data_IF_975201138060
#
_entry.id   IF_975201138060
#
_cell.length_a   1.000
_cell.length_b   1.000
_cell.length_c   1.000
_cell.angle_alpha   90.00
_cell.angle_beta   90.00
_cell.angle_gamma   90.00
#
_symmetry.space_group_name_H-M   'P 1'
#
loop_
_entity.id
_entity.type
_entity.pdbx_description
1 polymer ?
#
# COMPACT_ATOMS: atom_id res chain seq x y z
N UNK A 1 1.00 12.73 -10.07
CA UNK A 1 0.54 11.14 -9.69
C UNK A 1 -0.16 12.00 -8.41
N UNK A 2 -1.16 10.97 -7.87
CA UNK A 2 -1.96 10.86 -6.89
C UNK A 2 -0.87 10.59 -5.94
N UNK A 3 -0.20 9.30 -5.98
CA UNK A 3 1.39 9.03 -4.97
C UNK A 3 2.17 10.37 -4.67
N UNK A 4 2.67 11.23 -5.78
CA UNK A 4 3.04 12.43 -5.31
C UNK A 4 2.61 13.64 -4.30
N UNK A 5 1.23 14.00 -4.84
CA UNK A 5 0.47 14.54 -4.09
C UNK A 5 0.61 14.15 -2.38
N UNK A 6 0.55 12.93 -1.88
CA UNK A 6 0.69 12.36 -0.79
C UNK A 6 2.18 12.41 0.00
N UNK A 7 3.54 12.53 -0.85
CA UNK A 7 4.97 12.27 -0.49
C UNK A 7 5.27 12.65 0.42
N UNK A 8 4.60 13.78 1.61
CA UNK A 8 4.91 14.41 2.74
C UNK A 8 4.32 13.49 3.94
N UNK A 9 2.96 12.77 3.82
CA UNK A 9 2.60 11.79 4.70
C UNK A 9 3.44 10.30 4.61
N UNK A 10 4.07 10.50 3.64
CA UNK A 10 4.75 8.90 3.16
C UNK A 10 6.41 8.68 3.92
N UNK A 11 6.65 10.39 3.93
CA UNK A 11 8.10 10.63 4.93
C UNK A 11 7.53 10.70 5.97
N UNK A 12 6.67 11.19 6.40
CA UNK A 12 6.41 11.48 7.84
C UNK A 12 6.50 9.44 8.21
N UNK A 13 5.60 8.95 8.04
CA UNK A 13 5.70 8.00 7.97
C UNK A 13 6.74 6.78 7.73
N UNK A 14 8.36 7.52 7.33
CA UNK A 14 9.09 6.75 6.72
C UNK A 14 8.99 5.72 6.06
N UNK A 15 7.84 5.54 5.20
CA UNK A 15 7.57 4.56 4.50
C UNK A 15 8.42 4.98 2.70
N UNK A 16 9.24 3.88 2.33
CA UNK A 16 9.46 3.68 1.20
C UNK A 16 8.41 3.85 -0.13
N UNK A 17 8.93 4.08 -1.13
CA UNK A 17 7.31 3.68 -2.69
C UNK A 17 8.71 2.85 -3.33
N UNK A 18 8.58 1.54 -3.90
CA UNK A 18 8.82 1.10 -5.06
C UNK A 18 7.95 0.87 -5.91
N UNK A 19 7.42 1.61 -7.22
CA UNK A 19 7.07 0.86 -8.42
C UNK A 19 7.23 -0.57 -9.21
N UNK A 20 6.76 -1.16 -9.72
CA UNK A 20 6.96 -2.42 -10.38
C UNK A 20 6.37 -2.58 -11.58
N UNK A 21 6.76 -3.00 -12.64
CA UNK A 21 5.75 -3.57 -13.95
C UNK A 21 7.17 -4.54 -14.44
N UNK A 22 6.63 -4.97 -15.64
CA UNK A 22 7.06 -6.27 -16.76
C UNK A 22 7.86 -5.08 -17.64
N UNK A 23 7.58 -3.51 -17.32
CA UNK A 23 8.82 -3.26 -18.67
C UNK A 23 10.25 -3.29 -17.83
N UNK A 24 10.89 -3.07 -19.24
CA UNK A 24 12.77 -2.37 -18.77
C UNK A 24 12.75 -1.35 -18.12
N UNK A 25 14.15 -1.16 -17.53
CA UNK A 25 14.01 0.27 -16.91
C UNK A 25 14.61 1.32 -18.20
N UNK A 26 14.79 1.19 -18.90
CA UNK A 26 14.86 1.54 -20.29
C UNK A 26 13.63 2.14 -20.66
N UNK A 27 12.37 1.87 -20.42
CA UNK A 27 11.10 1.89 -21.07
C UNK A 27 10.90 2.82 -19.32
N UNK A 28 11.23 2.47 -18.22
CA UNK A 28 10.70 3.77 -17.24
C UNK A 28 11.83 4.70 -17.26
N UNK A 29 12.80 4.66 -17.90
CA UNK A 29 13.70 6.13 -18.09
C UNK A 29 13.39 7.00 -18.71
N UNK A 30 12.22 6.26 -20.08
CA UNK A 30 11.72 7.23 -21.28
C UNK A 30 10.41 8.05 -20.82
N UNK A 31 9.40 7.01 -19.65
CA UNK A 31 8.25 7.32 -19.35
C UNK A 31 8.86 8.53 -18.03
N UNK A 32 9.76 8.37 -17.50
CA UNK A 32 9.90 9.34 -16.61
C UNK A 32 10.41 10.60 -17.47
N UNK A 33 11.38 10.56 -18.52
CA UNK A 33 11.36 11.74 -19.16
C UNK A 33 10.63 12.66 -20.19
N UNK A 34 9.62 11.91 -20.69
CA UNK A 34 8.87 11.93 -21.36
C UNK A 34 7.37 12.31 -21.05
N UNK A 35 7.10 11.35 -20.24
CA UNK A 35 5.37 12.04 -19.49
C UNK A 35 4.84 12.98 -18.52
N UNK A 36 4.77 13.83 -18.87
CA UNK A 36 4.38 14.85 -18.03
C UNK A 36 3.26 14.38 -16.47
N UNK A 37 2.56 13.69 -16.47
CA UNK A 37 1.98 12.84 -15.39
C UNK A 37 2.69 11.82 -14.31
N UNK A 38 4.26 11.58 -14.85
CA UNK A 38 5.31 11.40 -13.97
C UNK A 38 6.51 12.62 -13.79
N UNK A 39 6.03 13.81 -14.50
CA UNK A 39 6.93 14.89 -13.82
C UNK A 39 6.78 14.97 -12.60
N UNK A 40 8.43 15.13 -11.46
CA UNK A 40 8.24 14.91 -10.44
C UNK A 40 8.15 13.63 -9.45
N UNK A 41 7.89 12.32 -10.24
CA UNK A 41 8.55 11.30 -9.72
C UNK A 41 9.57 11.04 -9.36
N UNK A 42 9.81 10.62 -7.86
CA UNK A 42 10.87 10.36 -7.10
C UNK A 42 10.99 9.17 -6.68
N UNK A 43 10.12 8.54 -6.81
CA UNK A 43 10.41 7.07 -5.98
C UNK A 43 10.73 6.39 -7.19
N UNK A 44 11.73 5.07 -6.33
CA UNK A 44 12.13 4.12 -7.51
C UNK A 44 11.35 3.16 -8.26
N UNK A 45 11.85 2.99 -9.22
CA UNK A 45 10.99 1.98 -10.59
C UNK A 45 11.74 1.15 -10.61
N UNK A 46 10.67 -0.38 -10.08
CA UNK A 46 12.00 -1.88 -10.28
C UNK A 46 11.25 -2.34 -12.09
N UNK A 47 11.99 -3.39 -12.80
CA UNK A 47 12.07 -3.64 -13.41
C UNK A 47 11.83 -5.31 -13.50
N UNK A 48 10.72 -5.67 -13.79
CA UNK A 48 9.90 -6.94 -13.44
C UNK A 48 10.19 -7.73 -15.07
N UNK A 49 11.33 -7.62 -16.01
CA UNK A 49 11.05 -7.99 -17.57
C UNK A 49 10.77 -8.96 -17.53
N UNK A 50 11.16 -9.96 -16.80
CA UNK A 50 10.81 -11.66 -17.09
C UNK A 50 9.56 -12.06 -16.34
N UNK A 51 8.90 -10.99 -15.68
CA UNK A 51 7.37 -11.38 -14.91
C UNK A 51 8.09 -12.04 -13.48
N UNK A 52 9.10 -12.62 -13.18
CA UNK A 52 9.49 -13.73 -11.88
C UNK A 52 8.65 -13.04 -10.87
N UNK A 53 9.13 -11.63 -10.61
CA UNK A 53 8.59 -11.51 -9.38
C UNK A 53 6.94 -11.22 -9.15
N UNK A 54 6.48 -10.88 -10.44
CA UNK A 54 4.92 -11.09 -10.15
C UNK A 54 3.93 -11.74 -10.20
N UNK A 55 5.13 -13.45 -10.88
CA UNK A 55 4.95 -14.31 -10.78
C UNK A 55 4.44 -14.95 -9.05
N UNK A 56 5.61 -14.78 -8.51
CA UNK A 56 6.13 -15.04 -7.29
C UNK A 56 4.53 -14.23 -6.06
N UNK A 57 4.40 -13.17 -6.81
CA UNK A 57 3.28 -12.59 -6.01
C UNK A 57 1.86 -13.23 -6.63
N UNK A 58 1.69 -13.75 -7.22
CA UNK A 58 0.07 -14.62 -7.97
C UNK A 58 -0.20 -13.02 -8.58
N UNK A 59 0.04 -11.77 -9.24
CA UNK A 59 -0.08 -10.96 -10.07
C UNK A 59 0.00 -10.89 -11.13
N UNK A 60 1.06 -12.05 -12.09
CA UNK A 60 1.18 -11.92 -13.14
C UNK A 60 -0.06 -12.58 -13.89
N UNK A 61 -0.78 -11.57 -15.21
CA UNK A 61 -1.45 -12.37 -16.01
C UNK A 61 -0.44 -13.27 -17.27
N UNK A 62 -0.25 -14.54 -17.42
CA UNK A 62 0.37 -15.02 -18.69
C UNK A 62 -0.81 -14.65 -20.06
N UNK A 63 -1.48 -14.30 -19.91
CA UNK A 63 -2.28 -14.30 -21.49
C UNK A 63 -1.48 -12.95 -22.06
N UNK A 64 -1.51 -11.74 -21.15
CA UNK A 64 -1.52 -10.45 -21.61
C UNK A 64 0.38 -10.21 -20.98
N UNK A 65 0.76 -10.47 -20.37
CA UNK A 65 2.57 -10.71 -20.15
C UNK A 65 2.52 -9.23 -19.44
N UNK A 66 1.34 -9.07 -18.23
CA UNK A 66 1.35 -7.84 -17.56
C UNK A 66 1.10 -8.23 -16.02
N UNK A 67 1.15 -7.62 -14.93
CA UNK A 67 0.90 -7.50 -13.66
C UNK A 67 -0.42 -6.98 -13.57
N UNK A 68 -1.45 -7.78 -12.59
CA UNK A 68 -2.08 -6.92 -11.91
C UNK A 68 -2.14 -5.81 -11.24
N UNK A 69 -2.98 -4.91 -10.91
CA UNK A 69 -2.91 -3.37 -10.09
C UNK A 69 -2.72 -3.86 -9.05
N UNK A 70 -1.78 -3.83 -8.51
CA UNK A 70 -1.69 -4.79 -7.04
C UNK A 70 -0.90 -3.95 -5.82
N UNK A 71 -1.47 -3.61 -4.70
CA UNK A 71 -0.41 -2.97 -3.93
C UNK A 71 0.10 -4.16 -1.83
N UNK A 72 1.18 -3.88 -2.04
CA UNK A 72 2.08 -4.37 -1.05
C UNK A 72 2.38 -3.44 0.30
N UNK A 73 1.93 -3.64 1.24
CA UNK A 73 2.49 -2.96 2.71
C UNK A 73 3.52 -4.12 3.56
N UNK A 74 4.39 -3.77 3.06
CA UNK A 74 5.56 -4.19 4.05
C UNK A 74 6.20 -3.80 5.00
N UNK A 75 6.36 -4.57 6.06
CA UNK A 75 7.07 -3.68 7.36
C UNK A 75 8.41 -4.09 7.52
N UNK A 76 8.97 -3.27 8.43
CA UNK A 76 10.50 -3.02 8.38
C UNK A 76 11.18 -4.38 8.73
N UNK A 77 10.51 -5.85 9.70
CA UNK A 77 10.81 -6.93 9.29
C UNK A 77 10.61 -7.80 7.84
N UNK A 78 10.02 -7.26 7.27
CA UNK A 78 9.79 -8.24 5.66
C UNK A 78 8.81 -8.74 6.24
N UNK A 79 7.92 -8.26 6.69
CA UNK A 79 6.70 -8.94 6.59
C UNK A 79 5.04 -8.23 6.06
N UNK A 80 4.73 -8.63 5.84
CA UNK A 80 3.65 -8.46 4.39
C UNK A 80 2.60 -8.32 5.82
N UNK A 81 2.11 -7.07 5.66
CA UNK A 81 1.03 -6.34 6.22
C UNK A 81 -0.53 -5.74 5.65
N UNK A 82 -0.22 -5.66 5.05
CA UNK A 82 -1.56 -5.74 3.80
C UNK A 82 -1.12 -5.99 2.30
N UNK A 83 -2.35 -6.61 1.40
CA UNK A 83 -2.09 -6.58 0.11
C UNK A 83 -3.42 -6.21 -0.61
N UNK A 84 -3.47 -5.72 -1.73
CA UNK A 84 -4.72 -5.58 -2.28
C UNK A 84 -4.40 -5.19 -3.68
N UNK A 85 -5.75 -5.96 -4.40
CA UNK A 85 -5.41 -5.95 -5.81
C UNK A 85 -6.85 -5.35 -6.54
N UNK A 86 -6.57 -4.14 -7.39
CA UNK A 86 -7.66 -3.63 -8.05
C UNK A 86 -7.46 -4.05 -9.65
N UNK A 87 -8.93 -3.87 -10.06
CA UNK A 87 -9.24 -4.20 -11.38
C UNK A 87 -8.58 -3.18 -12.47
N UNK A 88 -7.98 -3.63 -13.34
CA UNK A 88 -7.20 -2.99 -14.33
C UNK A 88 -8.00 -1.58 -14.70
N UNK A 89 -9.04 -1.39 -15.38
CA UNK A 89 -10.06 -0.41 -15.65
C UNK A 89 -10.31 0.42 -14.40
N UNK A 90 -9.69 0.27 -12.61
CA UNK A 90 -9.76 1.14 -11.13
C UNK A 90 -8.45 1.65 -10.80
N UNK A 91 -8.32 2.59 -10.54
CA UNK A 91 -7.57 3.40 -10.09
C UNK A 91 -7.07 3.20 -8.45
N UNK A 92 -6.24 3.01 -7.81
CA UNK A 92 -6.01 2.80 -6.46
C UNK A 92 -5.92 4.19 -5.65
N UNK A 93 -5.89 4.10 -4.20
CA UNK A 93 -5.88 5.42 -3.64
C UNK A 93 -5.15 5.32 -3.21
N UNK A 94 -3.54 6.44 -3.25
CA UNK A 94 -2.56 6.64 -2.05
C UNK A 94 -3.12 6.96 -0.87
N UNK A 95 -4.26 7.86 -0.73
CA UNK A 95 -5.01 7.88 0.66
C UNK A 95 -5.28 6.75 1.78
N UNK A 96 -5.71 5.84 1.08
CA UNK A 96 -6.02 4.57 0.96
C UNK A 96 -4.98 3.77 2.08
N UNK A 97 -3.46 3.87 1.10
CA UNK A 97 -2.35 3.50 1.20
C UNK A 97 -1.70 4.12 2.95
N UNK A 98 -1.91 5.50 2.69
CA UNK A 98 -1.22 6.42 4.06
C UNK A 98 -2.08 5.63 5.08
N UNK A 99 -3.17 6.01 4.85
CA UNK A 99 -4.51 5.19 6.12
C UNK A 99 -3.75 3.80 6.50
N UNK A 100 -3.77 2.69 5.94
CA UNK A 100 -3.44 2.02 6.24
C UNK A 100 -2.17 1.40 7.01
N UNK A 101 -0.95 2.47 6.35
CA UNK A 101 0.51 2.94 6.85
C UNK A 101 0.41 3.03 8.00
N UNK A 102 -0.47 4.00 8.89
CA UNK A 102 -1.24 4.88 9.99
C UNK A 102 -1.71 3.66 10.60
N UNK A 103 -2.45 2.83 10.26
CA UNK A 103 -2.92 1.74 11.20
C UNK A 103 -2.26 0.88 11.18
N UNK A 104 -1.23 0.23 10.36
CA UNK A 104 -0.13 -0.55 10.61
C UNK A 104 0.80 -0.30 12.10
N UNK A 105 1.44 0.93 11.65
CA UNK A 105 2.23 1.51 12.55
C UNK A 105 1.61 1.79 13.70
N UNK A 106 0.52 1.99 14.09
CA UNK A 106 -0.17 2.36 15.82
C UNK A 106 -0.64 1.11 15.85
N UNK A 107 -1.36 -0.10 15.52
CA UNK A 107 -1.32 -1.54 15.80
C UNK A 107 0.33 -2.08 16.25
N UNK A 108 1.50 -1.84 15.56
CA UNK A 108 2.70 -2.05 16.12
C UNK A 108 3.17 -1.66 17.35
N UNK A 109 3.08 -0.22 16.97
CA UNK A 109 3.49 0.67 18.41
C UNK A 109 2.64 0.01 19.69
N UNK A 110 0.98 -0.11 19.77
CA UNK A 110 0.14 -0.37 20.91
C UNK A 110 -0.55 -1.81 20.91
N UNK A 111 0.39 -2.64 21.08
CA UNK A 111 -0.07 -3.87 21.39
C UNK A 111 -1.29 -4.24 22.62
N UNK A 112 -1.91 -5.13 22.27
CA UNK A 112 -3.29 -4.99 22.39
C UNK A 112 -4.68 -3.94 21.69
N UNK A 113 -4.34 -2.62 21.36
CA UNK A 113 -5.37 -2.05 20.57
C UNK A 113 -5.32 -2.61 19.19
N UNK A 114 -6.47 -1.91 19.12
CA UNK A 114 -7.00 -2.95 17.29
C UNK A 114 -7.85 -1.23 16.46
N UNK A 115 -7.28 -1.19 15.35
CA UNK A 115 -8.07 0.14 14.33
C UNK A 115 -9.62 -0.80 13.90
N UNK A 116 -10.62 0.11 14.23
CA UNK A 116 -11.81 -0.47 13.74
C UNK A 116 -12.11 -0.17 12.22
N UNK A 117 -12.98 -0.69 11.60
CA UNK A 117 -13.18 -0.56 10.37
C UNK A 117 -12.87 1.65 10.10
N UNK A 118 -12.22 1.42 9.04
CA UNK A 118 -12.54 2.79 8.49
C UNK A 118 -11.85 3.85 9.31
N UNK A 119 -10.93 3.51 10.35
CA UNK A 119 -10.02 4.04 11.46
C UNK A 119 -8.82 4.42 10.97
N UNK A 120 -8.61 6.13 11.32
CA UNK A 120 -7.41 6.65 10.53
C UNK A 120 -6.68 7.34 12.40
N UNK A 121 -5.98 8.29 11.78
CA UNK A 121 -5.19 8.89 13.33
C UNK A 121 -6.20 9.62 13.64
N UNK A 122 -6.23 9.38 14.88
CA UNK A 122 -6.93 10.36 16.12
C UNK A 122 -8.34 9.51 16.22
N UNK A 123 -8.65 8.45 15.49
CA UNK A 123 -9.77 8.19 15.64
C UNK A 123 -10.24 7.02 16.84
N UNK A 124 -11.26 6.48 17.61
CA UNK A 124 -11.15 5.37 18.46
C UNK A 124 -10.83 4.05 18.25
N UNK A 125 -10.58 3.64 19.39
CA UNK A 125 -10.11 2.50 19.59
C UNK A 125 -10.23 1.47 20.02
N UNK A 126 -10.13 -0.29 19.77
CA UNK A 126 -10.50 -1.04 20.20
C UNK A 126 -9.92 -1.86 21.48
N UNK A 127 -10.20 -2.66 22.70
CA UNK A 127 -9.26 -2.63 23.44
C UNK A 127 -9.88 -4.70 22.67
N UNK A 128 -8.13 -5.56 23.18
CA UNK A 128 -8.56 -7.11 22.62
C UNK A 128 -8.45 -7.53 23.66
N UNK A 129 -9.76 -8.48 24.07
CA UNK A 129 -9.76 -9.58 24.65
C UNK A 129 -11.10 -10.32 24.84
N UNK A 130 -11.43 -11.43 25.47
CA UNK A 130 -12.41 -11.97 25.82
C UNK A 130 -13.54 -11.87 26.22
N UNK A 131 -13.73 -10.77 27.16
CA UNK A 131 -14.06 -9.82 27.82
C UNK A 131 -14.89 -9.02 26.84
N UNK A 132 -14.25 -8.40 25.11
CA UNK A 132 -14.77 -7.66 24.80
C UNK A 132 -15.12 -8.41 23.25
N UNK A 133 -14.61 -9.57 22.90
CA UNK A 133 -15.13 -10.72 22.03
C UNK A 133 -16.98 -10.28 21.44
N UNK A 134 -16.96 -10.12 20.68
CA UNK A 134 -19.04 -10.26 20.38
C UNK A 134 -19.03 -8.78 20.84
N UNK A 135 -18.84 -7.39 21.94
CA UNK A 135 -19.18 -6.96 22.24
C UNK A 135 -18.77 -5.47 21.65
N UNK A 136 -18.49 -5.41 20.59
CA UNK A 136 -17.78 -4.38 19.67
C UNK A 136 -18.32 -3.10 19.68
N UNK A 137 -19.44 -3.02 19.37
CA UNK A 137 -20.75 -2.30 19.40
C UNK A 137 -20.93 -1.10 21.07
N UNK A 138 -20.50 -1.74 21.51
CA UNK A 138 -20.59 -1.45 22.84
C UNK A 138 -19.33 -0.38 23.10
N UNK A 139 -18.37 -0.86 22.60
CA UNK A 139 -16.52 -0.28 22.58
C UNK A 139 -16.87 1.11 21.64
N UNK A 140 -17.58 0.74 20.55
CA UNK A 140 -17.92 2.17 19.49
C UNK A 140 -18.65 3.07 19.79
N UNK A 141 -19.22 2.55 20.76
CA UNK A 141 -20.68 4.10 21.21
C UNK A 141 -20.77 4.36 22.38
N UNK A 142 -19.52 4.43 23.09
CA UNK A 142 -19.72 4.94 24.56
C UNK A 142 -19.58 6.20 24.56
#
# INVERSE_FOLDING_TARGET
MDINRRGADFEKLKAEIVSVSTDTVYTHKAWIEMEELLKGFKYKMAADHNGKFSRELGIYDEEIGMAQRACFIINPEGTLRASYIVADPIGRSAGEVVRMLRAIKFAEEHPGKVCPASWDEGADVLEKGIKHTGKVYKQLNK
#
